data_IF_629384131524
#
_entry.id   IF_629384131524
#
_cell.length_a   1.000
_cell.length_b   1.000
_cell.length_c   1.000
_cell.angle_alpha   90.00
_cell.angle_beta   90.00
_cell.angle_gamma   90.00
#
_symmetry.space_group_name_H-M   'P 1'
#
loop_
_entity.id
_entity.type
_entity.pdbx_description
1 polymer ?
#
# COMPACT_ATOMS: atom_id res chain seq x y z
N UNK A 1 -26.20 -69.43 11.54
CA UNK A 1 -26.75 -70.09 12.00
C UNK A 1 -25.59 -70.90 13.37
N UNK A 2 -26.38 -71.50 14.50
CA UNK A 2 -25.45 -71.99 15.53
C UNK A 2 -24.20 -71.43 16.35
N UNK A 3 -24.15 -71.23 17.50
CA UNK A 3 -24.74 -71.46 18.82
C UNK A 3 -23.60 -71.14 19.77
N UNK A 4 -23.93 -70.48 20.64
CA UNK A 4 -24.22 -70.81 22.34
C UNK A 4 -24.12 -69.12 23.04
N UNK A 5 -25.67 -69.30 24.18
CA UNK A 5 -25.70 -69.39 25.01
C UNK A 5 -24.62 -69.07 26.56
N UNK A 6 -24.94 -68.62 27.56
CA UNK A 6 -26.08 -68.17 28.02
C UNK A 6 -25.76 -67.70 29.80
N UNK A 7 -26.54 -66.73 30.10
CA UNK A 7 -26.89 -66.24 31.22
C UNK A 7 -25.80 -65.94 32.41
N UNK A 8 -26.12 -65.15 33.59
CA UNK A 8 -27.74 -64.91 34.30
C UNK A 8 -27.33 -63.30 35.17
N UNK A 9 -28.29 -62.74 35.30
CA UNK A 9 -28.96 -62.37 36.66
C UNK A 9 -28.45 -61.10 37.45
N UNK A 10 -28.97 -59.67 37.48
CA UNK A 10 -30.01 -59.90 38.14
C UNK A 10 -29.77 -58.93 39.37
N UNK A 11 -30.10 -57.44 39.32
CA UNK A 11 -30.05 -56.82 40.60
C UNK A 11 -29.98 -56.76 42.13
N UNK A 12 -29.38 -55.90 42.63
CA UNK A 12 -29.67 -55.11 43.98
C UNK A 12 -29.30 -53.44 44.04
N UNK A 13 -30.63 -52.64 44.62
CA UNK A 13 -30.71 -51.60 44.89
C UNK A 13 -30.01 -51.40 46.14
N UNK A 14 -29.07 -50.46 46.18
CA UNK A 14 -29.33 -50.41 47.75
C UNK A 14 -28.61 -48.47 47.72
N UNK A 15 -29.92 -47.67 48.27
CA UNK A 15 -29.29 -46.30 48.93
C UNK A 15 -29.24 -46.21 49.80
N UNK A 16 -27.88 -45.39 50.52
CA UNK A 16 -27.77 -44.89 51.87
C UNK A 16 -27.10 -43.21 51.45
N UNK A 17 -28.18 -41.99 51.67
CA UNK A 17 -27.73 -41.34 52.31
C UNK A 17 -26.58 -40.30 53.39
N UNK A 18 -25.92 -40.15 53.44
CA UNK A 18 -24.84 -39.44 54.56
C UNK A 18 -24.42 -37.91 54.54
N UNK A 19 -24.73 -36.95 55.52
CA UNK A 19 -24.71 -35.40 54.98
C UNK A 19 -23.65 -34.91 55.81
N UNK A 20 -23.06 -34.20 55.41
CA UNK A 20 -22.44 -33.07 56.35
C UNK A 20 -20.65 -33.30 57.09
N UNK A 21 -19.78 -32.47 56.27
CA UNK A 21 -19.27 -31.42 57.30
C UNK A 21 -18.26 -30.45 56.51
N UNK A 22 -18.07 -29.28 57.11
CA UNK A 22 -18.03 -28.12 56.27
C UNK A 22 -15.94 -27.93 56.18
N UNK A 23 -15.93 -27.11 55.71
CA UNK A 23 -14.65 -25.72 55.60
C UNK A 23 -13.30 -25.95 55.12
N UNK A 24 -13.11 -24.92 54.39
CA UNK A 24 -11.80 -24.02 54.42
C UNK A 24 -10.59 -24.85 53.18
N UNK A 25 -10.77 -23.82 52.37
CA UNK A 25 -8.63 -23.88 51.36
C UNK A 25 -9.33 -22.61 50.32
N UNK A 26 -8.01 -22.00 50.44
CA UNK A 26 -7.71 -20.39 49.50
C UNK A 26 -7.64 -20.65 48.44
N UNK A 27 -8.50 -19.67 47.87
CA UNK A 27 -7.53 -19.37 46.70
C UNK A 27 -7.35 -19.59 45.31
N UNK A 28 -7.76 -19.25 43.98
CA UNK A 28 -7.20 -18.05 42.82
C UNK A 28 -8.25 -17.40 42.22
N UNK A 29 -7.73 -16.41 41.97
CA UNK A 29 -8.26 -15.61 40.73
C UNK A 29 -8.67 -15.80 39.54
N UNK A 30 -9.69 -15.24 39.19
CA UNK A 30 -10.60 -15.73 38.17
C UNK A 30 -9.98 -14.78 37.29
N UNK A 31 -8.88 -15.38 35.97
CA UNK A 31 -9.00 -15.43 34.95
C UNK A 31 -10.01 -15.06 33.99
N UNK A 32 -10.35 -13.59 33.43
CA UNK A 32 -11.28 -13.52 32.37
C UNK A 32 -10.68 -14.46 31.10
N UNK A 33 -11.65 -15.54 30.42
CA UNK A 33 -10.98 -15.59 29.11
C UNK A 33 -12.12 -14.60 28.32
N UNK A 34 -10.49 -14.52 27.61
CA UNK A 34 -11.07 -13.28 26.59
C UNK A 34 -11.78 -14.36 25.24
N UNK A 35 -13.12 -14.02 25.18
CA UNK A 35 -13.47 -15.02 24.18
C UNK A 35 -12.84 -15.17 22.56
N UNK A 36 -12.32 -15.91 22.23
CA UNK A 36 -11.95 -16.34 20.91
C UNK A 36 -13.21 -15.99 20.04
N UNK A 37 -12.82 -14.53 19.11
CA UNK A 37 -13.11 -14.44 17.92
C UNK A 37 -14.07 -15.49 17.47
N UNK A 38 -14.91 -16.10 17.45
CA UNK A 38 -15.19 -16.85 16.14
C UNK A 38 -14.62 -17.13 14.98
N UNK A 39 -14.25 -17.44 14.29
CA UNK A 39 -13.34 -17.78 12.83
C UNK A 39 -15.15 -17.58 11.97
N UNK A 40 -15.30 -16.35 12.07
CA UNK A 40 -16.63 -16.17 10.81
C UNK A 40 -16.06 -16.27 9.66
N UNK A 41 -16.97 -17.02 8.89
CA UNK A 41 -16.72 -16.80 7.37
C UNK A 41 -16.68 -16.16 6.74
N UNK A 42 -15.29 -15.10 6.84
CA UNK A 42 -15.44 -13.85 6.89
C UNK A 42 -14.71 -13.68 4.92
N UNK A 43 -15.30 -13.06 4.27
CA UNK A 43 -15.07 -13.62 2.66
C UNK A 43 -14.69 -12.47 2.03
N UNK A 44 -13.53 -11.56 2.09
CA UNK A 44 -12.61 -10.58 1.57
C UNK A 44 -12.36 -11.28 0.20
N UNK A 45 -12.39 -10.00 -0.99
CA UNK A 45 -11.63 -10.04 -2.24
C UNK A 45 -10.76 -9.03 -2.23
N UNK A 46 -10.07 -9.57 -3.05
CA UNK A 46 -9.24 -8.14 -3.61
C UNK A 46 -8.90 -8.13 -5.05
N UNK A 47 -9.24 -7.13 -5.91
CA UNK A 47 -9.24 -7.10 -7.33
C UNK A 47 -8.13 -6.29 -7.88
N UNK A 48 -7.67 -6.51 -8.65
CA UNK A 48 -7.18 -5.23 -9.68
C UNK A 48 -7.48 -5.74 -11.10
N UNK A 49 -7.83 -4.29 -11.66
CA UNK A 49 -7.98 -4.54 -13.09
C UNK A 49 -7.52 -5.28 -14.40
N UNK A 50 -5.96 -5.10 -14.12
CA UNK A 50 -5.44 -6.08 -15.18
C UNK A 50 -3.43 -6.65 -14.56
N UNK A 51 -2.79 -7.51 -15.34
CA UNK A 51 -1.86 -7.51 -14.50
C UNK A 51 -0.72 -6.22 -14.45
N UNK A 52 0.05 -5.90 -13.78
CA UNK A 52 1.25 -5.30 -13.36
C UNK A 52 1.87 -5.33 -12.36
N UNK A 53 3.15 -5.45 -12.79
CA UNK A 53 4.20 -6.01 -11.29
C UNK A 53 3.73 -4.93 -9.78
N UNK A 54 3.74 -4.03 -9.73
CA UNK A 54 3.31 -2.61 -8.62
C UNK A 54 1.94 -4.50 -7.87
N UNK A 55 1.45 -4.82 -8.46
CA UNK A 55 0.36 -5.93 -7.93
C UNK A 55 0.27 -6.79 -7.54
N UNK A 56 1.95 -7.63 -7.76
CA UNK A 56 2.74 -8.64 -7.15
C UNK A 56 3.20 -8.46 -5.35
N UNK A 57 3.71 -7.31 -5.91
CA UNK A 57 3.94 -6.42 -4.32
C UNK A 57 2.98 -6.37 -3.09
N UNK A 58 2.06 -6.04 -4.05
CA UNK A 58 0.64 -5.39 -3.51
C UNK A 58 0.02 -6.89 -2.44
N UNK A 59 0.11 -8.10 -3.44
CA UNK A 59 -0.39 -9.38 -3.02
C UNK A 59 0.44 -9.68 -1.81
N UNK A 60 1.89 -9.66 -1.51
CA UNK A 60 2.55 -10.14 -0.64
C UNK A 60 2.24 -9.88 0.46
N UNK A 61 1.15 -8.24 0.40
CA UNK A 61 0.73 -7.57 1.50
C UNK A 61 -0.61 -9.02 2.33
N UNK A 62 -1.33 -8.79 1.18
CA UNK A 62 -2.33 -9.84 1.58
C UNK A 62 -2.16 -11.25 1.87
N UNK A 63 -0.68 -11.56 1.54
CA UNK A 63 -0.85 -13.09 1.83
C UNK A 63 -0.40 -12.70 3.49
N UNK A 64 0.62 -11.62 3.60
CA UNK A 64 1.38 -11.27 5.11
C UNK A 64 -0.13 -11.28 6.00
N UNK A 65 -1.17 -10.66 5.40
CA UNK A 65 -2.56 -11.06 6.31
C UNK A 65 -3.31 -12.04 6.39
N UNK A 66 -3.02 -13.05 5.02
CA UNK A 66 -3.88 -14.43 5.50
C UNK A 66 -3.28 -15.11 6.19
N UNK A 67 -1.53 -15.11 6.33
CA UNK A 67 -0.61 -15.62 7.15
C UNK A 67 -0.91 -15.36 8.38
N UNK A 68 -0.90 -14.05 8.93
CA UNK A 68 -1.19 -13.41 10.20
C UNK A 68 -2.64 -14.21 10.77
N UNK A 69 -3.57 -14.09 10.07
CA UNK A 69 -4.75 -13.86 10.72
C UNK A 69 -5.76 -15.35 10.41
N UNK A 70 -5.07 -16.04 9.38
CA UNK A 70 -5.77 -17.26 8.82
C UNK A 70 -6.83 -17.26 8.10
N UNK A 71 -7.50 -15.66 7.84
CA UNK A 71 -8.11 -15.09 6.67
C UNK A 71 -8.32 -15.57 5.45
N UNK A 72 -8.31 -16.42 4.67
CA UNK A 72 -8.26 -16.95 3.22
C UNK A 72 -8.96 -15.08 2.31
N UNK A 73 -8.26 -14.73 1.90
CA UNK A 73 -9.14 -13.34 0.52
C UNK A 73 -9.15 -14.38 -0.57
N UNK A 74 -9.94 -13.76 -1.68
CA UNK A 74 -10.30 -14.24 -2.95
C UNK A 74 -9.13 -13.09 -3.75
N UNK A 75 -8.36 -13.48 -4.43
CA UNK A 75 -6.95 -12.70 -5.33
C UNK A 75 -7.86 -12.67 -6.81
N UNK A 76 -8.33 -11.61 -7.30
CA UNK A 76 -8.34 -11.40 -8.70
C UNK A 76 -7.96 -10.96 -9.05
N UNK A 77 -7.13 -10.71 -11.06
CA UNK A 77 -6.84 -9.72 -11.43
C UNK A 77 -8.09 -10.05 -12.30
N UNK A 78 -8.18 -8.82 -13.21
CA UNK A 78 -9.15 -8.15 -14.38
C UNK A 78 -8.35 -8.91 -15.86
N UNK A 79 -8.32 -8.81 -16.95
CA UNK A 79 -8.34 -8.59 -18.48
C UNK A 79 -7.52 -7.74 -18.73
N UNK A 80 -8.48 -6.26 -18.50
CA UNK A 80 -7.71 -4.87 -19.08
C UNK A 80 -8.15 -3.83 -17.68
N UNK A 81 -7.77 -2.86 -17.83
CA UNK A 81 -8.05 -1.36 -17.25
C UNK A 81 -9.38 -0.42 -17.64
N UNK A 82 -10.59 -1.86 -18.47
CA UNK A 82 -12.13 -0.95 -18.44
C UNK A 82 -12.81 -1.26 -17.15
N UNK A 83 -13.15 -0.01 -16.93
CA UNK A 83 -14.10 -0.27 -15.72
C UNK A 83 -15.57 -0.94 -15.65
N UNK A 84 -15.66 -1.41 -17.33
CA UNK A 84 -17.14 -2.38 -17.35
C UNK A 84 -16.73 -3.70 -16.91
N UNK A 85 -15.09 -4.42 -17.30
CA UNK A 85 -15.00 -5.49 -17.12
C UNK A 85 -14.55 -5.95 -15.62
N UNK A 86 -14.06 -4.46 -15.16
CA UNK A 86 -13.93 -4.74 -13.22
C UNK A 86 -15.67 -4.64 -12.78
N UNK A 87 -16.24 -3.89 -13.06
CA UNK A 87 -17.82 -3.56 -12.67
C UNK A 87 -18.33 -5.75 -12.50
N UNK A 88 -18.24 -5.69 -13.83
CA UNK A 88 -18.81 -7.23 -14.10
C UNK A 88 -18.25 -8.74 -13.32
N UNK A 89 -16.63 -8.01 -12.89
CA UNK A 89 -16.48 -9.22 -12.05
C UNK A 89 -16.65 -9.11 -10.95
N UNK A 90 -16.48 -7.68 -10.16
CA UNK A 90 -16.88 -7.46 -9.11
C UNK A 90 -18.37 -7.98 -8.46
N UNK A 91 -19.31 -7.86 -9.32
CA UNK A 91 -20.69 -8.08 -9.36
C UNK A 91 -20.79 -9.57 -9.45
N UNK A 92 -19.93 -10.51 -10.51
CA UNK A 92 -19.96 -11.80 -10.12
C UNK A 92 -19.43 -12.23 -8.83
N UNK A 93 -18.38 -11.62 -8.05
CA UNK A 93 -17.86 -11.73 -6.89
C UNK A 93 -18.85 -11.73 -5.76
N UNK A 94 -19.37 -10.67 -5.86
CA UNK A 94 -20.88 -10.15 -4.93
C UNK A 94 -21.71 -11.15 -5.09
N UNK A 95 -22.16 -11.91 -6.22
CA UNK A 95 -22.97 -12.79 -6.47
C UNK A 95 -22.52 -14.18 -5.42
N UNK A 96 -20.95 -14.18 -5.61
CA UNK A 96 -20.94 -15.45 -4.99
C UNK A 96 -20.92 -15.39 -3.06
N UNK A 97 -21.32 -14.04 -2.82
CA UNK A 97 -21.23 -13.45 -1.60
C UNK A 97 -20.33 -13.00 -0.77
N UNK A 98 -19.73 -12.54 -1.81
CA UNK A 98 -18.25 -11.67 -0.95
C UNK A 98 -18.73 -10.57 -0.80
N UNK A 99 -18.93 -9.65 0.29
CA UNK A 99 -19.04 -8.46 1.22
C UNK A 99 -17.90 -7.68 1.33
N UNK A 100 -16.85 -7.66 1.35
CA UNK A 100 -15.89 -6.98 1.93
C UNK A 100 -14.56 -7.14 0.42
N UNK A 101 -14.35 -5.62 0.08
CA UNK A 101 -14.20 -5.89 -1.68
C UNK A 101 -12.59 -4.65 -1.09
N UNK A 102 -11.23 -4.77 -1.50
CA UNK A 102 -10.32 -4.38 -2.07
C UNK A 102 -10.16 -4.05 -3.30
N UNK A 103 -10.46 -2.85 -3.70
CA UNK A 103 -10.68 -2.76 -5.31
C UNK A 103 -9.14 -1.66 -5.12
N UNK A 104 -8.49 -1.62 -6.77
CA UNK A 104 -7.96 -0.70 -7.17
C UNK A 104 -8.78 -0.19 -8.59
N UNK A 105 -9.12 0.76 -8.48
CA UNK A 105 -10.32 1.30 -9.22
C UNK A 105 -9.96 1.30 -10.39
N UNK A 106 -10.33 0.62 -11.69
CA UNK A 106 -9.77 0.82 -13.06
C UNK A 106 -9.92 2.65 -13.76
N UNK A 107 -11.00 3.54 -12.98
CA UNK A 107 -11.16 4.68 -13.24
C UNK A 107 -11.82 5.08 -12.31
N UNK A 108 -10.78 6.79 -11.74
CA UNK A 108 -11.51 7.08 -10.85
C UNK A 108 -12.77 7.44 -10.28
N UNK A 109 -13.59 8.15 -11.84
CA UNK A 109 -14.69 8.66 -11.74
C UNK A 109 -15.61 8.00 -12.11
N UNK A 110 -15.40 6.75 -12.70
CA UNK A 110 -16.53 5.83 -13.44
C UNK A 110 -16.54 4.86 -12.40
N UNK A 111 -15.75 4.27 -11.15
CA UNK A 111 -15.77 2.92 -10.27
C UNK A 111 -16.93 3.73 -9.57
N UNK A 112 -17.43 5.18 -9.24
CA UNK A 112 -18.25 5.49 -8.29
C UNK A 112 -19.36 4.71 -8.23
N UNK A 113 -19.85 4.75 -9.78
CA UNK A 113 -21.13 4.17 -9.86
C UNK A 113 -21.16 2.72 -9.32
N UNK A 114 -20.48 1.75 -9.77
CA UNK A 114 -20.29 0.56 -9.18
C UNK A 114 -20.14 0.40 -7.39
N UNK A 115 -18.90 1.36 -6.77
CA UNK A 115 -19.41 1.52 -5.16
C UNK A 115 -20.69 1.60 -4.81
N UNK A 116 -21.32 2.71 -5.42
CA UNK A 116 -23.05 3.10 -5.07
C UNK A 116 -23.90 1.91 -4.93
N UNK A 117 -23.66 1.26 -6.07
CA UNK A 117 -24.43 0.02 -5.49
C UNK A 117 -23.87 -1.08 -5.17
N UNK A 118 -22.98 -1.26 -4.34
CA UNK A 118 -21.98 -1.98 -3.76
C UNK A 118 -22.64 -1.68 -2.12
N UNK A 119 -22.28 -0.64 -1.64
CA UNK A 119 -23.02 -0.08 -0.25
C UNK A 119 -24.45 0.05 -0.29
N UNK A 120 -25.38 0.20 -1.30
CA UNK A 120 -26.57 -0.24 -0.88
C UNK A 120 -27.30 -1.52 -0.76
N UNK A 121 -26.36 -2.49 -1.22
CA UNK A 121 -26.33 -3.62 -0.91
C UNK A 121 -25.85 -4.38 0.28
N UNK A 122 -24.98 -3.11 1.26
CA UNK A 122 -24.49 -3.44 2.41
C UNK A 122 -23.16 -4.02 1.94
N UNK A 123 -22.36 -3.85 0.87
CA UNK A 123 -21.15 -4.40 0.64
C UNK A 123 -19.92 -3.31 0.93
N UNK A 124 -19.07 -3.50 1.44
CA UNK A 124 -17.70 -2.32 1.93
C UNK A 124 -16.91 -2.85 0.58
N UNK A 125 -16.27 -1.47 0.15
CA UNK A 125 -15.42 -1.61 -0.49
C UNK A 125 -14.55 -0.19 -0.02
N UNK A 126 -12.87 -0.83 -0.11
CA UNK A 126 -12.25 -0.31 0.08
C UNK A 126 -11.04 0.29 -1.09
N UNK A 127 -10.91 1.55 -1.31
CA UNK A 127 -9.67 1.72 -2.34
C UNK A 127 -8.36 1.16 -2.32
N UNK A 128 -7.90 0.48 -3.04
CA UNK A 128 -6.09 0.59 -2.85
C UNK A 128 -5.55 1.28 -3.84
N UNK A 129 -4.15 1.71 -3.80
CA UNK A 129 -3.04 2.24 -4.72
C UNK A 129 -3.63 3.68 -5.37
N UNK A 130 -5.10 3.75 -5.83
CA UNK A 130 -5.01 4.75 -6.41
C UNK A 130 -6.96 4.89 -5.64
N UNK A 131 -6.79 6.31 -5.88
CA UNK A 131 -8.41 6.83 -5.39
C UNK A 131 -9.65 7.13 -5.96
N UNK A 132 -10.86 6.56 -5.69
CA UNK A 132 -11.72 7.22 -6.70
C UNK A 132 -12.13 8.70 -6.46
N UNK A 133 -12.81 9.57 -7.53
CA UNK A 133 -12.75 11.16 -7.05
C UNK A 133 -14.04 11.26 -5.65
N UNK A 134 -13.82 11.94 -4.90
CA UNK A 134 -14.33 12.39 -4.16
C UNK A 134 -15.47 13.35 -4.46
N UNK A 135 -16.92 13.03 -4.04
CA UNK A 135 -17.19 12.22 -2.44
C UNK A 135 -17.31 10.89 -3.19
N UNK A 136 -16.75 9.83 -2.61
CA UNK A 136 -17.25 8.94 -2.79
C UNK A 136 -17.90 7.91 -1.37
N UNK A 137 -18.48 6.29 -1.72
CA UNK A 137 -19.10 5.71 -0.72
C UNK A 137 -17.62 4.38 -0.15
N UNK A 138 -16.98 4.62 -0.88
CA UNK A 138 -15.49 4.04 -0.32
C UNK A 138 -15.45 3.91 1.21
N UNK A 139 -14.86 2.93 1.63
CA UNK A 139 -14.93 3.28 3.27
C UNK A 139 -13.67 4.03 3.42
N UNK A 140 -12.56 3.59 2.98
CA UNK A 140 -11.07 4.26 2.99
C UNK A 140 -10.38 4.00 1.47
N UNK A 141 -9.75 5.28 1.37
CA UNK A 141 -8.30 5.12 0.24
C UNK A 141 -7.49 4.52 1.17
N UNK A 142 -6.91 3.24 0.50
CA UNK A 142 -5.61 3.10 1.09
C UNK A 142 -4.56 3.05 0.54
N UNK A 143 -3.22 4.01 0.53
CA UNK A 143 -2.33 4.56 -0.81
C UNK A 143 -1.74 5.51 0.05
N UNK A 144 -0.26 5.69 -0.74
CA UNK A 144 0.79 6.75 -0.89
C UNK A 144 0.00 8.17 -0.83
N UNK A 145 0.29 8.88 0.12
CA UNK A 145 0.15 10.64 -0.45
C UNK A 145 1.33 10.61 -1.28
N UNK A 146 1.16 10.91 -2.14
CA UNK A 146 1.71 10.54 -3.31
C UNK A 146 2.46 12.80 -3.31
N UNK A 147 1.95 13.33 -3.09
CA UNK A 147 2.23 15.04 -3.13
C UNK A 147 2.86 15.24 -1.51
N UNK A 148 3.26 14.34 -0.39
CA UNK A 148 3.70 14.68 0.38
C UNK A 148 5.25 13.62 0.31
N UNK A 149 5.12 12.20 -0.24
CA UNK A 149 6.07 11.64 -0.99
C UNK A 149 6.73 12.43 -1.88
N UNK A 150 6.38 13.24 -2.93
CA UNK A 150 7.15 13.96 -3.98
C UNK A 150 7.73 15.35 -3.22
N UNK A 151 7.26 16.10 -1.86
CA UNK A 151 7.90 16.88 -1.14
C UNK A 151 9.18 16.81 -0.28
N UNK A 152 8.81 15.56 0.45
CA UNK A 152 9.73 14.40 1.39
C UNK A 152 11.00 14.29 0.49
N UNK A 153 10.85 13.88 -1.09
CA UNK A 153 11.98 13.39 -1.84
C UNK A 153 12.76 14.53 -2.46
N UNK A 154 11.86 15.47 -2.48
CA UNK A 154 12.45 16.62 -2.75
C UNK A 154 13.13 17.71 -1.51
N UNK A 155 12.64 17.80 -0.15
CA UNK A 155 13.36 18.41 0.32
C UNK A 155 14.52 17.24 0.84
N UNK A 156 14.60 16.15 0.87
CA UNK A 156 15.73 15.37 0.84
C UNK A 156 16.95 15.82 -0.44
N UNK A 157 16.65 16.10 -1.70
CA UNK A 157 17.45 16.46 -2.58
C UNK A 157 18.11 17.66 -2.67
N UNK A 158 17.19 18.53 -1.98
CA UNK A 158 17.93 20.30 -1.69
C UNK A 158 18.93 19.64 -0.33
N UNK A 159 18.49 18.93 0.57
CA UNK A 159 19.47 18.92 1.86
C UNK A 159 20.73 18.50 0.88
N UNK A 160 20.68 18.16 0.32
CA UNK A 160 21.92 16.92 -0.42
C UNK A 160 22.73 17.95 -1.08
N UNK A 161 22.31 18.82 -2.05
CA UNK A 161 22.89 19.89 -2.66
C UNK A 161 23.04 21.20 -1.82
N UNK A 162 23.00 20.84 -0.23
CA UNK A 162 23.21 21.98 0.85
C UNK A 162 22.39 23.01 0.81
N UNK A 163 21.12 23.05 0.43
CA UNK A 163 20.44 23.83 0.76
C UNK A 163 20.44 25.17 -0.03
N UNK A 164 21.11 24.83 -1.25
CA UNK A 164 21.20 26.27 -2.61
C UNK A 164 21.29 25.37 -3.77
N UNK A 165 20.79 25.86 -5.28
CA UNK A 165 21.20 25.16 -6.36
C UNK A 165 20.47 25.00 -7.21
N UNK A 166 20.37 24.54 -8.41
CA UNK A 166 19.23 24.65 -9.29
C UNK A 166 18.81 23.33 -9.73
N UNK A 167 17.29 22.91 -9.46
CA UNK A 167 16.71 21.65 -10.07
C UNK A 167 16.22 21.33 -11.36
N UNK A 168 16.41 20.23 -11.59
CA UNK A 168 15.54 20.10 -13.01
C UNK A 168 14.48 18.79 -12.47
N UNK A 169 13.02 19.34 -12.67
CA UNK A 169 11.57 18.59 -12.23
C UNK A 169 11.64 17.91 -13.63
N UNK A 170 11.33 15.99 -13.52
CA UNK A 170 11.17 15.61 -14.67
C UNK A 170 9.78 14.85 -13.96
N UNK A 171 8.46 15.35 -14.74
CA UNK A 171 7.91 14.58 -14.54
C UNK A 171 7.10 13.49 -15.66
N UNK A 172 6.72 12.65 -15.45
CA UNK A 172 5.69 11.83 -16.42
C UNK A 172 4.46 12.42 -17.36
N UNK A 173 3.18 12.01 -17.17
CA UNK A 173 2.33 12.62 -18.12
C UNK A 173 1.32 13.08 -17.50
N UNK A 174 1.30 15.27 -17.57
CA UNK A 174 0.26 15.45 -16.88
C UNK A 174 -1.25 15.22 -17.07
N UNK A 175 -1.60 14.71 -17.56
CA UNK A 175 -3.07 13.45 -17.69
C UNK A 175 -3.18 13.01 -16.53
N UNK A 176 -2.45 12.36 -15.72
CA UNK A 176 -2.34 11.81 -14.61
C UNK A 176 -2.39 12.67 -13.30
N UNK A 177 -3.51 12.41 -12.49
CA UNK A 177 -3.40 13.00 -11.06
C UNK A 177 -2.54 13.17 -10.34
N UNK A 178 -1.75 12.33 -10.46
CA UNK A 178 -0.74 11.75 -9.29
C UNK A 178 0.00 12.38 -9.87
N UNK A 179 0.72 12.86 -11.26
CA UNK A 179 2.05 13.26 -11.50
C UNK A 179 1.48 15.01 -11.23
N UNK A 180 0.13 15.47 -11.14
CA UNK A 180 -0.14 16.93 -10.75
C UNK A 180 0.10 17.02 -9.46
N UNK A 181 -0.28 16.35 -8.60
CA UNK A 181 0.18 16.47 -6.84
C UNK A 181 1.64 16.12 -6.64
N UNK A 182 2.38 14.89 -7.45
CA UNK A 182 3.54 15.22 -7.30
C UNK A 182 4.70 16.57 -7.58
N UNK A 183 4.43 16.77 -8.75
CA UNK A 183 4.55 18.76 -9.12
C UNK A 183 4.43 19.20 -7.84
N UNK A 184 3.36 19.74 -7.63
CA UNK A 184 2.63 20.46 -6.59
C UNK A 184 3.57 20.31 -5.20
N UNK A 185 4.12 19.06 -4.79
CA UNK A 185 4.92 18.30 -3.62
C UNK A 185 6.67 18.92 -4.06
N UNK A 186 6.74 19.04 -5.31
CA UNK A 186 8.27 19.51 -5.36
C UNK A 186 8.11 20.84 -5.40
N UNK A 187 6.81 21.90 -6.29
CA UNK A 187 7.21 22.88 -6.18
C UNK A 187 6.74 23.58 -4.49
N UNK A 188 5.96 23.13 -3.62
CA UNK A 188 5.64 23.43 -2.23
C UNK A 188 7.22 23.12 -1.50
N UNK A 189 7.84 22.64 -1.89
CA UNK A 189 9.18 21.86 -0.87
C UNK A 189 10.44 23.24 -1.38
N UNK A 190 10.41 23.46 -2.86
CA UNK A 190 11.36 24.29 -3.16
C UNK A 190 10.89 25.57 -2.21
N UNK A 191 9.57 26.14 -2.77
CA UNK A 191 9.33 27.28 -1.84
C UNK A 191 9.80 27.96 -0.71
N UNK A 192 10.30 26.71 0.39
CA UNK A 192 10.67 26.86 1.37
C UNK A 192 12.12 27.31 1.19
N UNK A 193 12.72 27.32 0.20
CA UNK A 193 14.27 27.22 0.35
C UNK A 193 14.79 28.09 -0.80
N UNK A 194 14.67 29.19 -0.15
CA UNK A 194 15.08 30.69 -1.32
C UNK A 194 16.05 30.47 -2.27
N UNK A 195 17.31 29.62 -1.63
CA UNK A 195 18.43 29.64 -2.31
C UNK A 195 18.56 28.70 -3.51
N UNK A 196 16.94 27.97 -3.89
CA UNK A 196 17.08 27.17 -4.43
C UNK A 196 15.99 26.87 -5.39
N UNK A 197 16.46 26.93 -6.65
CA UNK A 197 15.34 27.13 -7.97
C UNK A 197 14.95 25.96 -8.63
N UNK A 198 13.21 25.48 -9.73
CA UNK A 198 13.42 24.76 -10.68
C UNK A 198 13.99 25.68 -11.97
N UNK A 199 15.07 25.17 -11.82
CA UNK A 199 15.68 25.62 -13.23
C UNK A 199 15.22 25.39 -14.98
N UNK A 200 14.41 24.30 -14.81
CA UNK A 200 13.89 23.37 -16.03
C UNK A 200 12.59 22.32 -15.93
N UNK A 201 11.66 22.72 -16.34
CA UNK A 201 10.85 21.24 -15.80
C UNK A 201 10.49 20.79 -16.94
N UNK A 202 10.75 19.11 -17.19
CA UNK A 202 9.97 18.63 -18.44
C UNK A 202 9.04 17.48 -17.84
N UNK A 203 8.46 17.17 -18.93
CA UNK A 203 6.99 15.99 -18.95
C UNK A 203 6.58 15.73 -20.30
N UNK A 204 5.67 15.02 -20.55
CA UNK A 204 4.72 13.80 -21.70
C UNK A 204 5.97 12.71 -21.93
N UNK A 205 6.23 12.58 -21.27
CA UNK A 205 7.15 10.99 -20.97
C UNK A 205 6.14 9.86 -21.16
N UNK A 206 6.32 9.40 -22.03
CA UNK A 206 5.31 7.58 -22.19
C UNK A 206 6.30 6.22 -22.00
N UNK A 207 6.90 6.82 -22.29
CA UNK A 207 7.97 5.40 -22.52
C UNK A 207 9.40 5.96 -21.70
N UNK A 208 10.00 4.63 -21.26
CA UNK A 208 11.74 4.95 -20.94
C UNK A 208 12.41 5.16 -21.80
N UNK A 209 12.25 4.75 -23.06
CA UNK A 209 13.00 5.63 -24.44
C UNK A 209 12.89 7.50 -24.62
N UNK A 210 11.28 7.80 -24.14
CA UNK A 210 10.83 9.13 -24.48
C UNK A 210 11.47 9.20 -23.11
N UNK A 211 11.71 8.88 -22.24
CA UNK A 211 12.19 10.07 -20.74
C UNK A 211 14.05 10.01 -20.56
N UNK A 212 14.39 8.67 -21.50
CA UNK A 212 15.94 9.02 -21.52
C UNK A 212 16.52 10.14 -22.21
N UNK A 213 15.78 10.07 -23.56
CA UNK A 213 15.86 10.77 -24.66
C UNK A 213 15.79 12.58 -24.60
N UNK A 214 14.54 12.87 -23.66
CA UNK A 214 14.18 14.57 -22.95
C UNK A 214 15.30 14.58 -22.03
N UNK A 215 15.43 13.61 -20.48
CA UNK A 215 16.32 13.81 -19.64
C UNK A 215 17.72 14.29 -20.40
N UNK A 216 17.96 13.65 -20.94
CA UNK A 216 19.36 13.91 -22.13
C UNK A 216 19.68 15.11 -22.48
N UNK A 217 18.66 15.09 -22.80
CA UNK A 217 18.65 17.03 -23.58
C UNK A 217 18.60 17.82 -22.84
N UNK A 218 17.84 18.02 -21.68
CA UNK A 218 17.72 18.43 -20.58
C UNK A 218 19.30 18.53 -20.01
N UNK A 219 19.27 17.88 -19.21
CA UNK A 219 20.75 17.33 -18.27
C UNK A 219 22.39 18.21 -19.42
N UNK A 220 21.87 17.66 -20.85
CA UNK A 220 23.13 18.65 -21.66
C UNK A 220 22.86 19.81 -22.10
N UNK A 221 21.48 20.27 -22.07
CA UNK A 221 21.75 21.81 -21.96
C UNK A 221 21.80 22.39 -20.61
N UNK A 222 21.77 21.78 -19.49
CA UNK A 222 22.06 22.87 -18.17
C UNK A 222 23.32 22.14 -17.48
N UNK A 223 23.84 21.19 -18.15
CA UNK A 223 25.12 20.78 -16.96
C UNK A 223 26.21 21.42 -16.34
N UNK A 224 25.99 22.24 -16.74
CA UNK A 224 27.52 23.64 -16.34
C UNK A 224 26.42 23.97 -14.83
N UNK A 225 25.21 23.77 -15.08
CA UNK A 225 24.59 24.73 -13.47
C UNK A 225 23.47 24.04 -12.84
N UNK A 226 22.96 22.82 -13.45
CA UNK A 226 22.26 21.91 -12.52
C UNK A 226 23.24 21.32 -11.53
N UNK A 227 22.54 21.32 -10.63
CA UNK A 227 22.98 20.80 -8.98
C UNK A 227 22.38 19.50 -8.89
N UNK A 228 20.81 19.61 -9.00
CA UNK A 228 19.90 17.93 -8.93
C UNK A 228 19.13 17.92 -9.96
N UNK A 229 18.09 16.55 -9.65
CA UNK A 229 17.10 16.16 -10.55
C UNK A 229 16.58 15.19 -9.27
N UNK A 230 15.01 16.16 -9.80
CA UNK A 230 13.86 15.19 -9.47
C UNK A 230 13.19 14.26 -10.20
N UNK A 231 12.78 13.18 -10.05
CA UNK A 231 11.87 12.38 -11.10
C UNK A 231 11.16 11.98 -10.08
N UNK A 232 9.58 11.76 -10.68
CA UNK A 232 8.37 11.75 -9.96
C UNK A 232 7.52 10.75 -10.26
N UNK A 233 8.02 9.64 -10.59
CA UNK A 233 7.43 8.64 -11.46
C UNK A 233 8.53 7.52 -12.23
N UNK A 234 7.62 6.20 -12.18
CA UNK A 234 8.63 5.14 -12.41
C UNK A 234 9.67 5.27 -13.42
N UNK A 235 8.68 5.67 -14.87
CA UNK A 235 9.40 5.75 -16.44
C UNK A 235 10.58 7.05 -16.14
N UNK A 236 10.15 7.78 -15.30
CA UNK A 236 11.40 9.17 -15.39
C UNK A 236 12.18 9.12 -14.51
N UNK A 237 12.02 8.01 -13.51
CA UNK A 237 13.50 7.60 -12.70
C UNK A 237 14.24 6.62 -13.26
N UNK A 238 13.71 5.72 -14.01
CA UNK A 238 14.32 4.62 -14.79
C UNK A 238 15.05 5.83 -15.99
N UNK A 239 14.77 6.57 -16.48
CA UNK A 239 15.35 7.48 -17.42
C UNK A 239 16.38 8.01 -16.91
N UNK A 240 16.76 9.27 -15.55
CA UNK A 240 17.33 9.29 -15.01
C UNK A 240 18.29 8.56 -14.56
N UNK A 241 18.31 7.23 -14.23
CA UNK A 241 18.87 6.47 -13.57
C UNK A 241 20.11 6.24 -14.79
N UNK A 242 19.67 5.73 -16.00
CA UNK A 242 20.19 5.59 -17.37
C UNK A 242 21.28 6.66 -17.58
N UNK A 243 20.64 7.38 -17.47
CA UNK A 243 21.26 8.88 -18.02
C UNK A 243 22.32 9.07 -17.55
N UNK A 244 22.53 9.16 -16.09
CA UNK A 244 23.39 8.93 -14.77
C UNK A 244 24.26 8.14 -14.90
N UNK A 245 24.29 6.62 -15.67
CA UNK A 245 25.10 5.88 -15.65
C UNK A 245 25.69 6.47 -16.76
N UNK A 246 25.44 7.13 -18.06
CA UNK A 246 25.95 6.91 -18.80
C UNK A 246 26.90 8.76 -18.57
N UNK A 247 26.50 9.61 -17.74
CA UNK A 247 27.31 10.60 -17.79
C UNK A 247 28.34 9.96 -16.87
N UNK A 248 28.42 9.41 -16.23
CA UNK A 248 29.47 8.80 -15.32
C UNK A 248 30.14 7.84 -15.84
N UNK A 249 29.73 7.25 -16.75
CA UNK A 249 30.94 6.07 -17.76
C UNK A 249 31.94 7.12 -19.11
N UNK A 250 31.10 8.31 -19.24
CA UNK A 250 31.97 9.30 -19.89
C UNK A 250 32.71 9.89 -19.24
N UNK A 251 33.10 10.07 -18.01
CA UNK A 251 34.35 10.72 -17.25
C UNK A 251 33.89 11.58 -16.39
N UNK A 252 32.38 12.16 -16.73
CA UNK A 252 32.06 13.37 -15.83
C UNK A 252 32.42 13.24 -14.26
N UNK A 253 32.69 14.71 -14.25
CA UNK A 253 33.36 14.33 -12.92
C UNK A 253 31.98 15.78 -11.57
N UNK A 254 31.55 16.23 -12.43
CA UNK A 254 30.58 17.24 -12.12
C UNK A 254 29.22 16.54 -11.37
N UNK A 255 29.39 16.72 -9.74
CA UNK A 255 28.57 16.19 -9.05
C UNK A 255 26.90 16.51 -9.30
N UNK A 256 25.68 16.21 -9.32
CA UNK A 256 24.52 16.31 -9.79
C UNK A 256 23.79 15.34 -9.24
N UNK A 257 22.94 15.66 -7.57
CA UNK A 257 22.42 14.82 -7.02
C UNK A 257 21.04 14.20 -7.84
N UNK A 258 20.61 13.56 -7.14
CA UNK A 258 19.30 12.56 -8.15
C UNK A 258 18.38 11.94 -7.08
N UNK A 259 16.99 11.99 -7.20
CA UNK A 259 15.97 11.68 -6.64
C UNK A 259 15.23 10.81 -7.37
N UNK A 260 14.71 10.02 -7.86
CA UNK A 260 13.60 9.26 -8.17
C UNK A 260 12.52 8.70 -7.68
N UNK A 261 11.37 8.53 -7.69
CA UNK A 261 10.21 7.66 -7.17
C UNK A 261 9.70 6.24 -7.50
N UNK A 262 9.65 5.82 -7.18
CA UNK A 262 9.86 3.78 -7.44
C UNK A 262 10.57 3.22 -7.59
N UNK A 263 10.62 1.67 -7.03
CA UNK A 263 11.94 1.06 -7.27
C UNK A 263 12.19 0.12 -8.43
N UNK A 264 12.08 0.50 -9.78
CA UNK A 264 12.43 -0.42 -10.68
C UNK A 264 13.79 -1.57 -10.10
N UNK A 265 14.11 -2.10 -10.83
CA UNK A 265 15.21 -2.53 -10.30
C UNK A 265 16.13 -1.88 -10.68
N UNK A 266 16.16 -1.12 -12.31
CA UNK A 266 17.34 -0.46 -12.63
C UNK A 266 17.85 0.72 -11.93
N UNK A 267 16.93 1.60 -11.07
CA UNK A 267 16.87 2.44 -10.59
C UNK A 267 17.19 1.75 -9.39
N UNK A 268 16.97 1.31 -8.36
CA UNK A 268 17.90 0.47 -7.21
C UNK A 268 19.52 -0.18 -7.41
N UNK A 269 19.92 -0.52 -8.93
CA UNK A 269 21.23 -0.95 -9.22
C UNK A 269 21.97 0.12 -9.40
N UNK A 270 21.07 1.27 -9.81
CA UNK A 270 21.72 2.96 -9.81
C UNK A 270 22.14 3.43 -8.63
N UNK A 271 21.30 3.56 -8.46
CA UNK A 271 21.39 3.64 -6.44
C UNK A 271 22.95 2.84 -5.67
N UNK A 272 22.95 1.29 -6.29
CA UNK A 272 24.00 0.27 -5.34
C UNK A 272 25.35 0.94 -6.30
N UNK A 273 25.23 0.83 -7.83
CA UNK A 273 26.40 1.24 -8.29
C UNK A 273 27.30 3.07 -7.79
N UNK A 274 26.31 3.83 -7.54
CA UNK A 274 26.20 5.27 -7.22
C UNK A 274 26.07 6.12 -8.13
N UNK A 275 25.13 5.75 -9.09
CA UNK A 275 24.79 6.68 -10.05
C UNK A 275 23.58 7.48 -9.74
N UNK A 276 23.00 6.77 -9.02
CA UNK A 276 21.39 7.72 -8.05
C UNK A 276 21.82 7.98 -6.62
N UNK A 277 21.27 9.20 -5.85
CA UNK A 277 21.32 9.14 -4.98
C UNK A 277 20.53 8.31 -3.64
N UNK A 278 19.07 8.54 -4.27
CA UNK A 278 17.95 7.70 -3.77
C UNK A 278 16.90 7.74 -4.55
N UNK A 279 16.13 6.51 -4.23
CA UNK A 279 14.63 7.05 -4.76
C UNK A 279 13.44 6.68 -3.20
N UNK A 280 12.43 7.19 -3.79
CA UNK A 280 11.25 6.82 -2.69
C UNK A 280 10.30 5.61 -3.21
N UNK A 281 10.75 4.47 -2.10
CA UNK A 281 9.70 3.92 -2.41
C UNK A 281 8.39 3.69 -1.85
N UNK A 282 7.47 4.00 -2.37
CA UNK A 282 6.01 3.58 -1.97
C UNK A 282 6.20 2.19 -1.10
N UNK A 283 4.69 2.12 -0.58
CA UNK A 283 4.69 1.04 0.62
C UNK A 283 3.49 -0.32 -0.13
N UNK A 284 3.48 -0.70 -1.18
CA UNK A 284 2.43 -2.30 -1.61
C UNK A 284 1.82 -2.62 -1.08
N UNK A 285 2.96 -3.44 0.04
CA UNK A 285 3.02 -4.19 0.61
C UNK A 285 1.85 -4.11 1.95
N UNK A 286 2.06 -2.64 2.02
CA UNK A 286 1.26 -2.10 3.00
C UNK A 286 -0.32 -1.75 2.49
N UNK A 287 -0.38 -1.57 1.19
CA UNK A 287 -1.59 -1.33 0.36
C UNK A 287 -2.61 -2.53 0.75
N UNK A 288 -1.67 -3.65 0.26
CA UNK A 288 -2.60 -5.19 0.36
C UNK A 288 -3.06 -5.30 2.02
N UNK A 289 -1.68 -5.55 2.75
CA UNK A 289 -2.30 -5.83 4.46
C UNK A 289 -3.20 -4.86 5.04
N UNK A 290 -3.09 -4.05 4.94
CA UNK A 290 -4.03 -2.45 5.85
C UNK A 290 -5.65 -2.49 4.80
N UNK A 291 -5.14 -2.64 3.93
CA UNK A 291 -7.04 -3.21 3.14
C UNK A 291 -7.50 -4.19 3.42
N UNK A 292 -7.11 -5.92 3.98
CA UNK A 292 -7.55 -6.64 4.19
C UNK A 292 -7.52 -6.33 5.49
N UNK A 293 -7.05 -5.97 6.26
CA UNK A 293 -6.81 -5.31 7.97
C UNK A 293 -8.24 -5.00 8.25
N UNK A 294 -8.14 -3.51 7.59
CA UNK A 294 -9.70 -2.50 7.15
C UNK A 294 -10.89 -3.33 7.08
N UNK A 295 -10.86 -3.81 6.51
CA UNK A 295 -12.04 -4.83 6.15
C UNK A 295 -12.64 -5.58 6.69
N UNK A 296 -11.64 -6.33 7.51
CA UNK A 296 -11.56 -7.37 8.55
C UNK A 296 -12.61 -6.29 10.17
N UNK A 297 -11.95 -5.08 10.46
CA UNK A 297 -12.68 -4.37 11.11
C UNK A 297 -14.12 -3.78 10.92
N UNK A 298 -14.23 -3.76 9.52
CA UNK A 298 -15.45 -3.17 9.14
C UNK A 298 -16.54 -4.76 9.17
N UNK A 299 -16.20 -5.66 8.85
CA UNK A 299 -16.85 -6.52 9.40
C UNK A 299 -17.47 -6.89 11.18
N UNK A 300 -16.60 -6.56 11.49
CA UNK A 300 -16.18 -6.72 13.16
C UNK A 300 -17.16 -5.27 13.64
N UNK A 301 -17.96 -4.41 12.38
CA UNK A 301 -18.87 -3.61 13.01
C UNK A 301 -18.31 -2.08 13.17
N UNK A 302 -17.02 -2.44 12.66
CA UNK A 302 -15.95 -1.16 13.28
C UNK A 302 -16.92 -0.32 11.72
N UNK A 303 -16.32 1.24 12.05
CA UNK A 303 -16.45 2.37 10.98
C UNK A 303 -15.56 3.33 10.49
N UNK A 304 -15.30 4.00 9.37
CA UNK A 304 -14.61 5.31 9.74
C UNK A 304 -14.72 6.12 10.34
N UNK A 305 -13.52 6.81 11.19
CA UNK A 305 -14.07 8.22 11.58
C UNK A 305 -14.05 9.48 10.91
N UNK A 306 -14.96 10.07 11.01
CA UNK A 306 -15.38 11.20 9.88
C UNK A 306 -13.98 12.12 9.67
N UNK A 307 -14.10 12.30 8.87
CA UNK A 307 -12.58 13.14 7.65
C UNK A 307 -11.55 12.03 7.83
N UNK A 308 -11.57 10.46 8.04
CA UNK A 308 -10.54 9.94 7.77
C UNK A 308 -10.99 8.80 6.72
N UNK A 309 -10.85 9.15 5.61
CA UNK A 309 -10.70 8.23 4.60
C UNK A 309 -9.48 7.80 4.14
N UNK A 310 -8.61 9.01 4.18
CA UNK A 310 -7.48 8.59 3.10
C UNK A 310 -6.47 7.68 4.71
N UNK A 311 -5.64 6.95 4.30
CA UNK A 311 -4.75 6.03 5.06
C UNK A 311 -3.54 5.82 4.42
N UNK A 312 -2.88 6.76 4.60
CA UNK A 312 -1.56 6.88 4.05
C UNK A 312 -0.56 5.95 4.76
N UNK A 313 0.37 5.02 3.69
CA UNK A 313 0.62 3.76 4.49
C UNK A 313 2.26 4.03 4.41
N UNK A 314 2.85 5.67 3.42
CA UNK A 314 3.75 6.15 3.91
C UNK A 314 4.75 5.31 3.37
N UNK A 315 5.93 5.67 2.74
CA UNK A 315 6.99 5.39 2.21
C UNK A 315 8.45 5.44 3.10
N UNK A 316 9.49 4.70 2.38
CA UNK A 316 10.61 4.75 2.33
C UNK A 316 11.54 5.50 1.29
N UNK A 317 12.61 6.37 2.04
CA UNK A 317 13.77 7.13 0.87
C UNK A 317 14.99 5.64 0.99
N UNK A 318 14.89 5.12 -0.48
CA UNK A 318 16.16 3.99 -0.55
C UNK A 318 17.01 4.74 -1.22
N UNK A 319 17.85 4.38 -0.25
CA UNK A 319 19.32 4.91 -0.35
C UNK A 319 20.09 3.62 -0.90
N UNK A 320 21.47 4.09 -0.85
CA UNK A 320 22.60 2.76 -0.65
C UNK A 320 23.26 1.69 0.23
N UNK A 321 22.46 2.45 1.26
CA UNK A 321 22.37 1.77 2.87
C UNK A 321 21.75 0.88 2.81
N UNK A 322 20.43 1.01 2.46
CA UNK A 322 18.91 0.13 2.60
C UNK A 322 18.49 -0.09 1.53
N UNK A 323 19.01 -0.10 0.02
CA UNK A 323 19.34 -0.27 -1.11
C UNK A 323 18.36 -2.17 -0.99
N UNK A 324 19.15 -3.24 -0.01
CA UNK A 324 18.80 -4.46 -0.41
C UNK A 324 17.85 -5.06 0.93
N UNK A 325 17.00 -3.77 1.67
CA UNK A 325 16.62 -4.41 2.87
C UNK A 325 15.17 -3.48 3.10
N UNK A 326 15.15 -2.52 2.22
CA UNK A 326 13.91 -0.98 2.44
C UNK A 326 12.47 -1.78 2.06
N UNK A 327 12.38 -3.13 2.36
CA UNK A 327 11.15 -3.87 2.14
C UNK A 327 10.85 -4.18 3.61
N UNK A 328 12.10 -5.01 4.39
CA UNK A 328 11.80 -5.23 5.78
C UNK A 328 11.45 -3.02 6.64
N UNK A 329 11.78 -2.39 6.13
CA UNK A 329 11.31 -0.69 6.67
C UNK A 329 10.19 -0.89 6.50
N UNK A 330 9.63 -1.10 5.29
CA UNK A 330 7.76 -0.71 4.69
C UNK A 330 7.35 -1.90 5.24
N UNK A 331 7.49 -3.18 5.61
CA UNK A 331 6.96 -4.54 6.58
C UNK A 331 6.65 -3.45 7.96
N UNK A 332 7.92 -3.09 8.55
CA UNK A 332 7.60 -2.16 9.81
C UNK A 332 6.95 -1.01 10.18
N UNK A 333 6.49 -0.50 8.98
CA UNK A 333 5.74 0.67 8.74
C UNK A 333 4.35 0.47 8.77
N UNK A 334 4.62 -0.70 7.72
CA UNK A 334 2.92 -1.17 8.01
C UNK A 334 2.25 -2.03 9.17
N UNK A 335 3.09 -2.26 9.93
CA UNK A 335 3.03 -2.66 11.73
C UNK A 335 2.80 -1.30 12.39
N UNK A 336 3.53 -0.26 12.41
CA UNK A 336 3.20 0.62 13.32
C UNK A 336 2.00 1.15 13.04
N UNK A 337 1.25 1.25 11.67
CA UNK A 337 0.22 2.14 11.18
C UNK A 337 -0.82 1.17 11.40
N UNK A 338 -0.85 -0.63 11.22
CA UNK A 338 -1.55 -1.41 11.95
C UNK A 338 -1.94 -1.43 13.21
N UNK A 339 -1.04 -0.61 13.97
CA UNK A 339 -1.18 -0.87 15.62
C UNK A 339 -1.78 0.39 15.91
N UNK A 340 -1.79 1.60 14.99
CA UNK A 340 -3.00 2.97 15.10
C UNK A 340 -4.19 2.68 14.39
N UNK A 341 -4.53 1.97 14.19
CA UNK A 341 -6.23 1.95 13.28
C UNK A 341 -7.12 2.35 14.05
N UNK A 342 -7.47 1.49 15.34
CA UNK A 342 -8.37 1.94 16.06
C UNK A 342 -8.17 3.11 16.24
N UNK A 343 -7.35 3.85 16.79
CA UNK A 343 -7.31 5.16 17.90
C UNK A 343 -7.76 6.41 16.45
N UNK A 344 -6.61 6.03 15.13
CA UNK A 344 -6.70 7.13 14.06
C UNK A 344 -7.43 6.71 13.44
N UNK A 345 -8.28 5.85 12.69
CA UNK A 345 -9.05 5.99 11.48
C UNK A 345 -10.31 5.13 12.02
N UNK A 346 -10.38 4.43 12.92
CA UNK A 346 -11.82 3.87 13.12
C UNK A 346 -12.16 4.35 14.65
N UNK A 347 -14.00 4.04 14.62
CA UNK A 347 -14.53 3.96 15.74
C UNK A 347 -15.53 3.08 15.76
N UNK A 348 -16.13 2.67 16.80
CA UNK A 348 -16.84 1.59 16.84
C UNK A 348 -18.33 2.07 17.01
N UNK A 349 -19.20 1.44 16.08
CA UNK A 349 -20.63 1.79 16.05
C UNK A 349 -21.40 1.75 17.89
#
# INVERSE_FOLDING_TARGET
>A
MNKKNLSKVIATIATTVFLGATLTGCGSTAKENSEGSNKTDLKIAWYASAPHPYFEDVKKGVEGFQKETGITVTEQIGPDWKQESESQNIEALAAKGIKYFAIYPSDPASANGLIDELDSKGINVINFGASTTEPTKAKFYVGTDVKQAAMDATEKLISLMGDKGNIINVLEVLEDANTKLRKEGVEEAVKKHPNVKIIQEISGMKSNEEAVQKIQDSVAANIDKVDGIIATGDTTSVGIAQVMADIKKKGNTRTIHTIGIDTDPIVIKAIQDGYMDATVSQNPYGHGYLSCTLLKYLSAGWKPKAGQYRVDTGTVIVTKANATNYQDELTKKTAEIKANLETKYLEKK
#
